data_IF_595905373610
#
_entry.id   IF_595905373610
#
_cell.length_a   1.000
_cell.length_b   1.000
_cell.length_c   1.000
_cell.angle_alpha   90.00
_cell.angle_beta   90.00
_cell.angle_gamma   90.00
#
_symmetry.space_group_name_H-M   'P 1'
#
loop_
_entity.id
_entity.type
_entity.pdbx_description
1 polymer ?
#
# COMPACT_ATOMS: atom_id res chain seq x y z
N UNK A 1 -39.52 -14.62 -2.32
CA UNK A 1 -39.03 -15.77 -1.78
C UNK A 1 -37.36 -15.06 -1.63
N UNK A 2 -36.69 -14.83 -0.31
CA UNK A 2 -35.75 -14.07 -0.26
C UNK A 2 -34.32 -15.75 0.54
N UNK A 3 -33.65 -15.40 -0.47
CA UNK A 3 -32.76 -16.27 0.28
C UNK A 3 -31.43 -15.64 1.65
N UNK A 4 -31.84 -15.82 2.66
CA UNK A 4 -31.23 -15.34 3.80
C UNK A 4 -30.12 -15.90 4.32
N UNK A 5 -29.05 -15.72 4.14
CA UNK A 5 -27.34 -15.79 3.69
C UNK A 5 -26.97 -15.55 5.18
N UNK A 6 -27.28 -16.31 5.85
CA UNK A 6 -26.31 -16.12 8.00
C UNK A 6 -25.52 -17.14 7.81
N UNK A 7 -23.97 -16.96 7.71
CA UNK A 7 -23.18 -17.84 7.71
C UNK A 7 -22.38 -18.04 9.04
N UNK A 8 -21.98 -18.38 10.49
CA UNK A 8 -21.41 -18.75 11.44
C UNK A 8 -20.41 -19.37 10.73
N UNK A 9 -18.64 -18.78 11.14
CA UNK A 9 -18.07 -19.74 10.56
C UNK A 9 -16.50 -19.60 12.25
N UNK A 10 -15.91 -20.88 12.89
CA UNK A 10 -15.42 -21.08 14.06
C UNK A 10 -14.06 -20.98 13.37
N UNK A 11 -13.38 -20.08 13.03
CA UNK A 11 -11.83 -20.13 12.95
C UNK A 11 -10.88 -20.70 13.82
N UNK A 12 -11.17 -19.94 15.04
CA UNK A 12 -10.01 -20.11 16.38
C UNK A 12 -11.19 -20.71 17.66
N UNK A 13 -10.38 -21.05 18.54
CA UNK A 13 -11.07 -20.72 20.08
C UNK A 13 -10.98 -19.93 20.72
N UNK A 14 -12.03 -19.15 20.46
CA UNK A 14 -12.43 -17.72 20.80
C UNK A 14 -12.41 -17.00 19.77
N UNK A 15 -12.31 -17.36 18.28
CA UNK A 15 -12.55 -16.36 16.83
C UNK A 15 -13.82 -16.96 16.24
N UNK A 16 -14.85 -16.19 16.09
CA UNK A 16 -16.04 -16.50 15.87
C UNK A 16 -16.49 -15.33 14.67
N UNK A 17 -16.28 -15.65 12.93
CA UNK A 17 -16.78 -14.65 12.30
C UNK A 17 -18.22 -14.97 11.53
N UNK A 18 -19.30 -14.05 11.88
CA UNK A 18 -20.76 -14.20 11.46
C UNK A 18 -20.74 -13.25 9.79
N UNK A 19 -21.32 -14.14 8.98
CA UNK A 19 -21.85 -13.38 7.71
C UNK A 19 -23.22 -13.62 7.54
N UNK A 20 -23.39 -12.17 7.45
CA UNK A 20 -25.00 -11.71 7.15
C UNK A 20 -24.93 -10.97 6.08
N UNK A 21 -26.54 -10.63 5.67
CA UNK A 21 -27.01 -9.32 4.80
C UNK A 21 -26.45 -7.70 5.17
N UNK A 22 -26.30 -8.27 6.46
CA UNK A 22 -25.14 -6.48 7.30
C UNK A 22 -24.21 -6.39 7.33
N UNK A 23 -23.54 -7.43 6.84
CA UNK A 23 -21.80 -7.40 7.14
C UNK A 23 -21.43 -8.18 7.41
N UNK A 24 -19.92 -8.61 7.65
CA UNK A 24 -18.97 -9.46 8.73
C UNK A 24 -18.72 -8.50 9.83
N UNK A 25 -19.58 -9.43 11.17
CA UNK A 25 -19.04 -9.21 12.02
C UNK A 25 -18.38 -10.45 12.79
N UNK A 26 -16.75 -9.78 12.93
CA UNK A 26 -15.94 -10.54 14.00
C UNK A 26 -16.01 -10.56 15.48
N UNK A 27 -16.30 -11.74 15.94
CA UNK A 27 -16.16 -12.18 17.69
C UNK A 27 -14.77 -12.39 18.23
N UNK A 28 -14.23 -12.14 18.96
CA UNK A 28 -12.76 -12.41 19.68
C UNK A 28 -12.97 -12.06 20.95
N UNK A 29 -12.87 -13.69 22.01
CA UNK A 29 -12.86 -13.39 23.03
C UNK A 29 -12.74 -14.57 23.88
N UNK A 30 -12.20 -14.84 24.78
CA UNK A 30 -12.31 -16.08 26.06
C UNK A 30 -12.96 -15.69 27.41
N UNK A 31 -13.38 -16.09 27.78
CA UNK A 31 -13.95 -16.24 29.36
C UNK A 31 -13.24 -14.98 30.10
N UNK A 32 -14.27 -14.07 29.67
CA UNK A 32 -13.72 -12.68 30.60
C UNK A 32 -13.28 -11.81 30.03
N UNK A 33 -13.00 -11.65 28.93
CA UNK A 33 -12.52 -10.62 27.93
C UNK A 33 -13.34 -11.02 25.92
N UNK A 34 -14.43 -10.40 25.77
CA UNK A 34 -14.54 -10.24 24.93
C UNK A 34 -14.81 -9.70 23.91
N UNK A 35 -14.23 -9.33 22.58
CA UNK A 35 -14.52 -8.19 21.44
C UNK A 35 -15.13 -8.76 20.45
N UNK A 36 -16.27 -7.73 20.23
CA UNK A 36 -17.39 -8.00 19.17
C UNK A 36 -17.05 -6.89 17.70
N UNK A 37 -16.36 -6.90 17.16
CA UNK A 37 -16.23 -5.76 16.11
C UNK A 37 -17.08 -6.28 15.14
N UNK A 38 -18.15 -5.22 14.60
CA UNK A 38 -19.46 -4.76 13.92
C UNK A 38 -19.52 -3.49 12.86
N UNK A 39 -19.87 -3.51 11.91
CA UNK A 39 -20.13 -2.71 11.21
C UNK A 39 -20.77 -1.20 11.88
N UNK A 40 -21.52 -1.39 13.02
CA UNK A 40 -22.32 -0.64 13.80
C UNK A 40 -21.17 -0.44 14.69
N UNK A 41 -19.85 -0.90 14.93
CA UNK A 41 -19.20 -0.63 16.39
C UNK A 41 -18.75 -1.83 16.43
N UNK A 42 -17.40 -1.65 18.04
CA UNK A 42 -16.80 -2.98 19.04
C UNK A 42 -17.75 -2.97 20.06
N UNK A 43 -17.94 -3.88 20.49
CA UNK A 43 -18.13 -4.01 21.59
C UNK A 43 -17.25 -5.06 22.50
N UNK A 44 -16.67 -4.48 23.37
CA UNK A 44 -15.72 -4.94 24.40
C UNK A 44 -16.84 -5.34 25.83
N UNK A 45 -15.91 -6.36 25.97
CA UNK A 45 -17.06 -6.96 27.52
C UNK A 45 -15.76 -7.61 28.04
N UNK A 46 -15.73 -6.78 29.05
CA UNK A 46 -14.25 -6.90 29.94
C UNK A 46 -15.10 -7.48 31.47
N UNK A 47 -14.78 -8.92 32.24
CA UNK A 47 -15.56 -8.98 33.49
C UNK A 47 -14.37 -10.40 33.82
N UNK A 48 -14.85 -10.76 35.17
CA UNK A 48 -14.02 -11.43 36.14
C UNK A 48 -14.66 -12.78 36.45
N UNK A 49 -14.48 -14.34 35.84
CA UNK A 49 -15.45 -15.14 35.38
C UNK A 49 -15.42 -15.80 36.99
N UNK A 50 -16.43 -15.91 37.39
CA UNK A 50 -16.95 -16.88 38.74
C UNK A 50 -17.03 -15.85 39.51
N UNK A 51 -16.95 -14.36 39.56
CA UNK A 51 -17.50 -12.69 40.45
C UNK A 51 -18.84 -12.64 39.89
N UNK A 52 -19.51 -12.82 39.05
CA UNK A 52 -20.33 -11.61 38.29
C UNK A 52 -20.61 -10.35 38.23
N UNK A 53 -19.18 -10.28 38.13
CA UNK A 53 -18.79 -8.60 37.75
C UNK A 53 -18.45 -8.78 36.08
N UNK A 54 -19.28 -7.23 35.55
CA UNK A 54 -18.84 -7.76 34.19
C UNK A 54 -19.15 -6.26 33.75
N UNK A 55 -18.15 -5.80 33.29
CA UNK A 55 -18.15 -4.30 32.40
C UNK A 55 -18.18 -4.29 30.85
N UNK A 56 -19.13 -4.33 30.07
CA UNK A 56 -19.04 -3.59 28.89
C UNK A 56 -19.35 -2.56 28.49
N UNK A 57 -18.55 -2.22 27.48
CA UNK A 57 -18.32 -0.72 26.73
C UNK A 57 -18.89 -0.93 25.14
N UNK A 58 -19.53 -0.12 24.63
CA UNK A 58 -19.87 0.09 23.66
C UNK A 58 -18.81 1.32 22.14
N UNK A 59 -18.40 0.79 21.85
CA UNK A 59 -17.65 2.11 20.86
C UNK A 59 -18.39 2.00 19.54
N UNK A 60 -19.00 2.70 19.60
CA UNK A 60 -19.58 2.92 18.16
C UNK A 60 -19.05 3.22 17.46
N UNK A 61 -18.82 2.62 15.94
CA UNK A 61 -18.27 2.60 14.52
C UNK A 61 -18.66 4.45 14.27
N UNK A 62 -17.35 4.70 14.89
CA UNK A 62 -17.18 6.12 14.34
C UNK A 62 -17.47 5.74 12.57
N UNK A 63 -18.74 6.21 11.72
CA UNK A 63 -18.86 6.27 10.19
C UNK A 63 -17.35 7.32 10.13
N UNK A 64 -16.00 7.33 9.65
CA UNK A 64 -15.33 7.62 9.06
C UNK A 64 -16.86 7.84 7.86
N UNK A 65 -17.18 8.99 7.82
CA UNK A 65 -17.42 9.17 6.49
C UNK A 65 -16.22 9.25 5.54
N UNK A 66 -16.46 8.32 4.93
CA UNK A 66 -15.25 8.09 3.26
C UNK A 66 -15.35 9.10 2.92
N UNK A 67 -14.57 10.32 3.83
CA UNK A 67 -14.41 11.75 3.07
C UNK A 67 -14.13 11.37 1.69
N UNK A 68 -14.75 11.42 1.04
CA UNK A 68 -14.76 10.78 -0.35
C UNK A 68 -13.38 10.79 -0.98
N UNK A 69 -13.12 9.98 -1.41
CA UNK A 69 -11.98 9.19 -1.03
C UNK A 69 -11.46 10.56 -1.75
N UNK A 70 -10.91 11.15 -1.73
CA UNK A 70 -10.81 12.00 -3.24
C UNK A 70 -9.82 11.56 -4.17
N UNK A 71 -9.81 10.62 -5.74
CA UNK A 71 -9.45 10.23 -6.24
C UNK A 71 -7.77 11.06 -5.89
N UNK A 72 -6.76 10.09 -5.62
CA UNK A 72 -5.37 10.80 -5.53
C UNK A 72 -5.27 11.45 -6.68
N UNK A 73 -5.15 12.68 -6.67
CA UNK A 73 -4.94 13.33 -8.02
C UNK A 73 -3.42 12.69 -8.28
N UNK A 74 -2.89 12.12 -8.91
CA UNK A 74 -2.08 11.42 -9.20
C UNK A 74 -1.24 13.06 -10.14
N UNK A 75 -0.50 13.17 -9.24
CA UNK A 75 0.34 14.49 -9.78
C UNK A 75 0.95 13.62 -10.77
N UNK A 76 0.98 14.61 -12.31
CA UNK A 76 1.45 14.15 -13.53
C UNK A 76 3.15 13.67 -13.12
N UNK A 77 3.48 14.28 -12.23
CA UNK A 77 5.04 13.94 -10.84
C UNK A 77 5.14 12.72 -10.74
N UNK A 78 3.96 12.04 -10.18
CA UNK A 78 4.08 10.48 -9.89
C UNK A 78 4.67 9.75 -11.01
N UNK A 79 3.69 9.90 -12.03
CA UNK A 79 3.55 8.64 -13.16
C UNK A 79 5.01 9.38 -14.14
N UNK A 80 5.46 10.31 -13.80
CA UNK A 80 6.84 10.74 -14.55
C UNK A 80 8.00 10.25 -13.83
N UNK A 81 7.68 10.57 -12.55
CA UNK A 81 9.27 9.84 -11.73
C UNK A 81 8.73 8.01 -11.63
N UNK A 82 7.69 7.37 -12.03
CA UNK A 82 7.41 5.80 -12.17
C UNK A 82 8.32 5.65 -13.36
N UNK A 83 8.28 6.61 -14.23
CA UNK A 83 8.41 6.39 -15.93
C UNK A 83 10.02 6.66 -15.65
N UNK A 84 10.78 7.54 -15.17
CA UNK A 84 12.13 7.94 -15.46
C UNK A 84 12.86 6.86 -14.77
N UNK A 85 12.11 6.37 -13.38
CA UNK A 85 12.50 5.38 -12.35
C UNK A 85 12.77 4.15 -13.42
N UNK A 86 11.88 3.40 -13.99
CA UNK A 86 12.01 2.09 -14.60
C UNK A 86 12.77 2.57 -16.33
N UNK A 87 12.61 3.84 -16.61
CA UNK A 87 13.69 3.97 -17.35
C UNK A 87 15.43 3.71 -17.21
N UNK A 88 15.63 4.12 -15.89
CA UNK A 88 17.05 4.24 -15.10
C UNK A 88 17.13 3.12 -14.79
N UNK A 89 16.33 2.14 -14.20
CA UNK A 89 16.26 0.29 -14.29
C UNK A 89 16.64 -0.68 -15.18
N UNK A 90 15.91 0.28 -16.35
CA UNK A 90 16.40 -0.49 -17.21
C UNK A 90 17.63 -0.20 -18.04
N UNK A 91 18.03 1.17 -18.30
CA UNK A 91 19.46 1.59 -18.46
C UNK A 91 20.56 0.61 -17.82
N UNK A 92 20.28 0.95 -16.09
CA UNK A 92 21.46 0.12 -15.38
C UNK A 92 20.97 -1.36 -15.31
N UNK A 93 20.31 -1.96 -16.07
CA UNK A 93 19.71 -3.37 -15.99
C UNK A 93 20.56 -3.78 -16.96
N UNK A 94 21.03 -3.29 -18.30
CA UNK A 94 21.16 -3.20 -19.42
C UNK A 94 23.03 -3.36 -19.20
N UNK A 95 23.15 -2.16 -18.46
CA UNK A 95 24.19 -1.47 -17.71
C UNK A 95 25.12 -2.69 -17.13
N UNK A 96 24.14 -3.37 -16.41
CA UNK A 96 24.77 -4.73 -15.41
C UNK A 96 24.82 -6.31 -15.88
N UNK A 97 23.85 -6.53 -17.48
CA UNK A 97 23.64 -7.55 -17.98
C UNK A 97 24.79 -7.74 -19.09
N UNK A 98 25.10 -6.47 -20.03
CA UNK A 98 26.71 -7.12 -20.72
C UNK A 98 26.86 -5.57 -20.23
N UNK A 99 28.44 -6.78 -20.54
CA UNK A 99 30.22 -5.60 -20.00
C UNK A 99 30.01 -4.64 -21.07
N UNK A 100 29.33 -3.63 -21.47
CA UNK A 100 28.91 -2.59 -22.56
C UNK A 100 30.15 -1.47 -21.88
N UNK A 101 31.22 -1.41 -21.21
CA UNK A 101 32.46 -0.76 -20.72
C UNK A 101 32.71 0.23 -21.54
N UNK A 102 32.71 -0.92 -23.35
CA UNK A 102 33.93 -0.72 -24.40
C UNK A 102 33.17 0.54 -25.17
N UNK A 103 31.79 0.52 -25.22
CA UNK A 103 30.50 1.04 -26.30
C UNK A 103 30.30 2.61 -25.33
N UNK A 104 30.42 2.88 -24.52
CA UNK A 104 30.47 4.01 -23.40
C UNK A 104 32.35 4.95 -23.37
N UNK A 105 32.76 4.24 -22.75
CA UNK A 105 34.44 4.45 -23.22
C UNK A 105 34.70 5.05 -25.07
N UNK A 106 34.20 4.16 -25.88
CA UNK A 106 34.57 4.26 -27.30
C UNK A 106 33.39 5.95 -27.57
N UNK A 107 32.06 5.87 -27.00
CA UNK A 107 31.37 7.07 -27.56
C UNK A 107 31.81 8.40 -26.90
N UNK A 108 32.20 8.44 -25.81
CA UNK A 108 33.48 9.17 -24.99
C UNK A 108 34.83 9.86 -25.55
N UNK A 109 35.14 8.81 -25.94
CA UNK A 109 36.26 9.22 -26.67
C UNK A 109 35.82 9.69 -27.81
N UNK A 110 34.80 9.91 -28.69
CA UNK A 110 35.04 10.02 -30.10
C UNK A 110 34.30 11.54 -29.72
N UNK A 111 33.29 11.90 -28.83
CA UNK A 111 32.40 13.29 -29.40
C UNK A 111 33.12 14.23 -27.74
N UNK A 112 34.10 13.75 -26.61
CA UNK A 112 34.63 15.06 -26.57
C UNK A 112 35.64 15.40 -27.67
N UNK A 113 36.60 14.38 -27.89
CA UNK A 113 37.54 15.49 -28.71
C UNK A 113 36.82 16.30 -30.05
N UNK A 114 35.59 15.87 -30.80
CA UNK A 114 35.05 16.05 -31.44
C UNK A 114 34.77 17.84 -31.41
N UNK A 115 33.72 16.92 -30.27
CA UNK A 115 33.05 18.47 -29.32
C UNK A 115 34.49 19.83 -28.97
N UNK A 116 35.34 19.27 -28.69
CA UNK A 116 36.52 20.51 -28.23
C UNK A 116 37.09 20.84 -29.97
N UNK A 117 36.89 20.32 -30.70
CA UNK A 117 37.43 20.56 -32.38
C UNK A 117 36.85 21.63 -32.53
N UNK A 118 35.19 21.17 -32.38
CA UNK A 118 34.38 22.26 -32.93
C UNK A 118 34.17 23.69 -32.02
N UNK A 119 34.63 23.52 -30.85
CA UNK A 119 34.72 24.81 -29.64
C UNK A 119 35.76 25.62 -29.84
N UNK A 120 37.09 24.97 -30.73
CA UNK A 120 38.41 25.65 -30.96
C UNK A 120 38.26 26.05 -32.23
N UNK A 121 37.51 25.63 -33.37
CA UNK A 121 37.01 26.21 -34.67
C UNK A 121 35.94 27.22 -34.86
N UNK A 122 35.46 26.92 -33.90
CA UNK A 122 34.32 28.48 -33.39
C UNK A 122 34.80 29.96 -32.61
N UNK A 123 36.01 29.97 -32.18
CA UNK A 123 36.48 30.94 -32.22
C UNK A 123 37.48 31.60 -33.05
N UNK A 124 37.19 33.11 -33.42
CA UNK A 124 38.15 34.06 -34.12
C UNK A 124 39.19 34.17 -33.63
N UNK A 125 39.95 33.86 -34.69
CA UNK A 125 41.53 34.42 -34.13
C UNK A 125 41.39 35.65 -34.02
N UNK A 126 42.01 36.10 -32.59
CA UNK A 126 42.46 37.56 -32.13
C UNK A 126 43.53 37.93 -32.85
#
# INVERSE_FOLDING_TARGET
>A
MALRIRKSIKIAPGVRINISKSGVSTSLGVKGATANLSKRGTRITTGIPGTGISSSTFYKAKQKQAATAVPREYSTAEWVTAWVIGEIAAIVGWFMLDGGFRLLCGALAVFIPLGMFLYYRSKPAV
#
